data_IF_012201273770
#
_entry.id   IF_012201273770
#
_cell.length_a   1.000
_cell.length_b   1.000
_cell.length_c   1.000
_cell.angle_alpha   90.00
_cell.angle_beta   90.00
_cell.angle_gamma   90.00
#
_symmetry.space_group_name_H-M   'P 1'
#
loop_
_entity.id
_entity.type
_entity.pdbx_description
1 polymer ?
#
# COMPACT_ATOMS: atom_id res chain seq x y z
N UNK A 1 0.13 26.43 -10.91
CA UNK A 1 -0.48 25.28 -10.75
C UNK A 1 0.75 24.81 -10.84
N UNK A 2 0.46 23.80 -9.36
CA UNK A 2 2.13 22.72 -9.62
C UNK A 2 1.90 21.65 -10.22
N UNK A 3 2.28 21.27 -11.03
CA UNK A 3 1.98 19.41 -11.69
C UNK A 3 1.74 18.45 -10.38
N UNK A 4 1.40 17.62 -10.12
CA UNK A 4 1.56 16.40 -9.64
C UNK A 4 2.95 15.54 -9.77
N UNK A 5 3.35 15.79 -10.42
CA UNK A 5 5.32 15.48 -10.92
C UNK A 5 6.22 16.35 -10.03
N UNK A 6 5.17 18.10 -10.18
CA UNK A 6 6.76 18.71 -9.37
C UNK A 6 6.61 18.48 -8.33
N UNK A 7 6.12 17.76 -7.49
CA UNK A 7 6.39 17.45 -6.27
C UNK A 7 6.10 15.93 -5.91
N UNK A 8 6.38 15.41 -6.58
CA UNK A 8 8.11 13.66 -6.68
C UNK A 8 8.52 13.88 -5.58
N UNK A 9 8.80 13.35 -4.64
CA UNK A 9 10.27 12.77 -4.02
C UNK A 9 11.54 13.26 -4.26
N UNK A 10 12.40 13.77 -4.36
CA UNK A 10 13.78 13.74 -5.17
C UNK A 10 14.16 12.34 -4.71
N UNK A 11 14.71 11.65 -5.90
CA UNK A 11 15.86 10.55 -5.35
C UNK A 11 16.96 10.59 -4.70
N UNK A 12 17.27 12.39 -4.46
CA UNK A 12 18.44 12.13 -3.74
C UNK A 12 18.28 12.42 -2.04
N UNK A 13 16.42 12.34 -1.52
CA UNK A 13 16.40 12.48 0.11
C UNK A 13 15.84 10.69 0.38
N UNK A 14 17.06 9.99 -0.46
CA UNK A 14 17.20 8.22 0.29
C UNK A 14 16.09 7.28 -0.83
N UNK A 15 16.38 6.30 -0.51
CA UNK A 15 15.91 4.78 -1.21
C UNK A 15 14.51 4.59 -0.49
N UNK A 16 14.14 5.00 0.11
CA UNK A 16 12.79 4.78 1.01
C UNK A 16 11.35 4.37 0.49
N UNK A 17 10.71 3.96 0.99
CA UNK A 17 9.45 3.33 0.54
C UNK A 17 8.42 4.39 0.25
N UNK A 18 8.58 5.11 -1.02
CA UNK A 18 7.50 5.98 -1.90
C UNK A 18 6.20 5.17 -2.11
N UNK A 19 5.95 4.00 -1.90
CA UNK A 19 4.71 3.36 -2.32
C UNK A 19 4.65 1.87 -0.91
N UNK A 20 3.31 1.49 -0.76
CA UNK A 20 2.68 0.69 -0.21
C UNK A 20 2.32 -0.29 -1.43
N UNK A 21 2.67 -1.57 -1.80
CA UNK A 21 2.40 -2.69 -2.38
C UNK A 21 1.37 -3.42 -1.09
N UNK A 22 0.28 -3.83 -1.58
CA UNK A 22 -0.47 -4.55 -1.15
C UNK A 22 -0.69 -5.82 -1.57
N UNK A 23 -0.35 -6.74 -1.67
CA UNK A 23 -0.92 -8.15 -2.34
C UNK A 23 -2.05 -9.43 -1.94
N UNK A 24 -2.56 -9.17 -2.56
CA UNK A 24 -4.26 -9.95 -2.03
C UNK A 24 -4.16 -11.31 -3.11
N UNK A 25 -3.99 -12.42 -2.39
CA UNK A 25 -4.01 -13.96 -2.85
C UNK A 25 -4.77 -14.88 -2.93
N UNK A 26 -4.93 -15.41 -4.12
CA UNK A 26 -6.23 -16.31 -4.35
C UNK A 26 -7.59 -15.46 -4.10
N UNK A 27 -7.56 -14.88 -5.08
CA UNK A 27 -8.99 -13.90 -5.29
C UNK A 27 -9.81 -14.99 -5.91
N UNK A 28 -11.01 -15.42 -5.21
CA UNK A 28 -11.74 -15.81 -5.71
C UNK A 28 -12.51 -15.55 -7.30
N UNK A 29 -12.33 -14.55 -7.62
CA UNK A 29 -13.00 -14.02 -8.98
C UNK A 29 -11.74 -12.71 -9.31
N UNK A 30 -11.45 -12.57 -10.72
CA UNK A 30 -9.79 -12.32 -11.33
C UNK A 30 -10.42 -10.73 -11.55
N UNK A 31 -11.71 -10.45 -11.82
CA UNK A 31 -12.02 -9.22 -12.65
C UNK A 31 -11.79 -7.87 -11.51
N UNK A 32 -10.45 -7.05 -11.66
CA UNK A 32 -10.11 -5.97 -10.71
C UNK A 32 -11.21 -4.47 -11.19
N UNK A 33 -12.56 -4.82 -11.53
CA UNK A 33 -13.38 -3.46 -11.76
C UNK A 33 -13.66 -3.29 -10.67
N UNK A 34 -14.38 -4.01 -9.33
CA UNK A 34 -14.45 -3.55 -8.43
C UNK A 34 -13.16 -3.14 -7.27
N UNK A 35 -12.17 -3.63 -7.22
CA UNK A 35 -10.75 -3.24 -6.90
C UNK A 35 -10.47 -1.63 -7.43
N UNK A 36 -10.74 -1.52 -8.34
CA UNK A 36 -10.60 0.19 -9.28
C UNK A 36 -11.69 0.73 -8.39
N UNK A 37 -12.98 0.76 -8.02
CA UNK A 37 -14.03 0.94 -7.55
C UNK A 37 -13.87 1.80 -6.09
N UNK A 38 -13.31 0.16 -5.45
CA UNK A 38 -12.57 0.50 -3.71
C UNK A 38 -11.77 1.23 -3.86
N UNK A 39 -10.60 1.24 -4.64
CA UNK A 39 -9.03 2.85 -4.72
C UNK A 39 -10.18 4.03 -4.99
N UNK A 40 -11.01 3.87 -5.79
CA UNK A 40 -11.91 5.70 -6.00
C UNK A 40 -12.70 5.34 -4.22
N UNK A 41 -13.29 4.82 -4.20
CA UNK A 41 -13.94 5.28 -2.83
C UNK A 41 -13.46 5.50 -1.50
N UNK A 42 -11.56 5.12 -1.68
CA UNK A 42 -11.12 5.51 -0.34
C UNK A 42 -9.71 6.25 -0.62
N UNK A 43 -10.04 7.02 -1.78
CA UNK A 43 -9.06 7.85 -2.13
C UNK A 43 -7.42 7.64 -2.22
N UNK A 44 -7.55 6.25 -2.83
CA UNK A 44 -6.33 5.47 -2.80
C UNK A 44 -5.78 4.98 -4.38
N UNK A 45 -7.14 5.22 -5.29
CA UNK A 45 -6.27 5.27 -7.10
C UNK A 45 -5.85 6.18 -7.33
N UNK A 46 -5.33 7.43 -7.00
CA UNK A 46 -4.60 8.41 -7.35
C UNK A 46 -3.01 7.80 -7.48
N UNK A 47 -2.30 7.40 -8.77
CA UNK A 47 -1.04 6.74 -9.02
C UNK A 47 -0.98 5.36 -8.54
N UNK A 48 -2.21 4.81 -8.00
CA UNK A 48 -2.20 3.45 -7.84
C UNK A 48 -1.89 2.97 -9.23
N UNK A 49 -1.37 1.88 -9.11
CA UNK A 49 -0.84 0.62 -9.96
C UNK A 49 -1.45 -0.72 -10.28
N UNK A 50 -1.94 -1.46 -10.40
CA UNK A 50 -2.96 -2.41 -10.37
C UNK A 50 -2.61 -3.12 -11.39
N UNK A 51 -1.59 -4.80 -10.35
CA UNK A 51 -1.36 -5.58 -11.44
C UNK A 51 -1.37 -6.98 -11.54
N UNK A 52 -2.96 -7.74 -12.16
CA UNK A 52 -3.78 -8.77 -11.74
C UNK A 52 -2.16 -9.96 -12.57
N UNK A 53 -1.95 -10.77 -11.82
CA UNK A 53 -1.34 -12.06 -11.84
C UNK A 53 -1.62 -13.39 -11.70
N UNK A 54 -2.22 -14.00 -12.68
CA UNK A 54 -2.67 -15.53 -12.38
C UNK A 54 -3.51 -15.82 -10.97
N UNK A 55 -3.01 -15.65 -9.72
CA UNK A 55 -3.32 -16.18 -8.25
C UNK A 55 -3.44 -14.86 -7.27
N UNK A 56 -3.11 -13.50 -7.73
CA UNK A 56 -3.19 -12.36 -6.95
C UNK A 56 -3.61 -11.23 -7.77
N UNK A 57 -3.72 -10.23 -7.22
CA UNK A 57 -4.26 -9.16 -7.40
C UNK A 57 -3.06 -8.15 -6.28
N UNK A 58 -1.76 -7.69 -7.21
CA UNK A 58 -0.75 -6.27 -6.65
C UNK A 58 -1.32 -4.94 -6.82
N UNK A 59 -1.38 -4.48 -5.60
CA UNK A 59 -2.30 -2.99 -5.78
C UNK A 59 -0.76 -2.40 -5.43
N UNK A 60 -0.22 -1.19 -5.98
CA UNK A 60 0.36 -0.39 -5.83
C UNK A 60 0.10 0.80 -5.57
N UNK A 61 0.55 1.77 -4.32
CA UNK A 61 0.00 3.27 -3.69
C UNK A 61 1.23 3.88 -3.43
N UNK A 62 1.13 4.97 -4.24
CA UNK A 62 2.46 5.82 -4.28
C UNK A 62 1.17 7.07 -3.54
N UNK A 63 0.00 7.48 -3.50
CA UNK A 63 -0.10 8.61 -3.33
C UNK A 63 -1.48 8.11 -2.32
N UNK A 64 -1.83 9.36 -1.44
CA UNK A 64 -3.65 9.31 -0.61
C UNK A 64 -3.73 10.32 -0.56
N UNK A 65 -5.02 10.88 -1.56
CA UNK A 65 -5.62 12.14 -1.36
C UNK A 65 -4.54 12.97 -2.30
N UNK A 66 -3.78 13.19 -3.19
CA UNK A 66 -3.22 14.64 -3.71
C UNK A 66 -1.95 14.51 -2.55
N UNK A 67 -1.44 13.70 -1.78
CA UNK A 67 0.26 13.58 -1.15
C UNK A 67 0.40 12.01 -1.38
N UNK A 68 1.74 12.12 -1.35
CA UNK A 68 2.37 11.25 -1.42
C UNK A 68 2.45 10.51 -0.51
N UNK A 69 2.75 8.99 0.08
CA UNK A 69 2.33 8.08 0.96
C UNK A 69 3.95 8.91 1.90
N UNK A 70 4.97 9.11 1.60
CA UNK A 70 6.45 9.93 2.08
C UNK A 70 6.12 11.23 2.90
N UNK A 71 5.35 11.84 2.32
CA UNK A 71 5.40 13.67 2.87
C UNK A 71 3.55 13.52 3.84
N UNK A 72 3.17 12.19 4.34
CA UNK A 72 2.14 12.40 5.49
C UNK A 72 2.43 12.52 6.40
N UNK A 73 1.94 13.41 7.11
CA UNK A 73 2.53 14.04 8.36
C UNK A 73 1.80 12.85 9.68
N UNK A 74 1.95 12.55 10.72
CA UNK A 74 1.22 11.56 11.59
C UNK A 74 0.13 11.33 12.03
N UNK A 75 -0.82 12.38 11.42
CA UNK A 75 -1.95 12.63 11.92
C UNK A 75 -2.69 12.44 10.29
N UNK A 76 -2.27 13.04 9.54
CA UNK A 76 -2.21 12.21 8.25
C UNK A 76 -2.02 10.72 7.68
N UNK A 77 -1.04 10.35 8.35
CA UNK A 77 -0.69 8.76 8.01
C UNK A 77 -1.96 7.93 8.73
N UNK A 78 -2.48 8.40 10.14
CA UNK A 78 -3.13 7.54 10.65
C UNK A 78 -4.46 7.42 9.94
N UNK A 79 -5.17 8.37 9.32
CA UNK A 79 -6.29 8.71 8.69
C UNK A 79 -6.15 7.81 7.25
N UNK A 80 -4.85 8.08 6.23
CA UNK A 80 -4.76 7.39 5.64
C UNK A 80 -4.71 6.09 5.53
N UNK A 81 -3.90 5.23 6.76
CA UNK A 81 -3.94 4.06 7.33
C UNK A 81 -5.74 3.30 7.82
N UNK A 82 -6.35 4.42 8.06
CA UNK A 82 -7.97 3.80 8.77
C UNK A 82 -8.73 3.96 6.91
N UNK A 83 -8.41 4.51 6.12
CA UNK A 83 -8.66 4.17 4.81
C UNK A 83 -8.16 3.06 4.34
N UNK A 84 -7.08 2.89 4.36
CA UNK A 84 -5.87 1.34 4.17
C UNK A 84 -6.90 0.24 4.65
N UNK A 85 -6.77 0.02 5.78
CA UNK A 85 -7.42 -0.96 6.34
C UNK A 85 -9.08 -1.11 5.85
N UNK A 86 -9.85 0.21 5.37
CA UNK A 86 -10.97 -0.08 5.54
C UNK A 86 -11.44 -0.67 3.61
N UNK A 87 -10.32 -0.05 2.88
CA UNK A 87 -10.28 -1.39 1.56
C UNK A 87 -9.79 -2.26 1.42
N UNK A 88 -8.39 -2.77 2.77
CA UNK A 88 -8.41 -3.80 2.62
C UNK A 88 -9.20 -5.00 2.88
N UNK A 89 -9.96 -4.89 4.15
CA UNK A 89 -10.95 -5.64 4.57
C UNK A 89 -12.15 -5.50 3.66
N UNK A 90 -12.69 -4.16 2.97
CA UNK A 90 -13.54 -4.73 1.94
C UNK A 90 -13.21 -5.41 0.79
N UNK A 91 -11.53 -5.20 0.18
CA UNK A 91 -11.27 -6.26 -0.66
C UNK A 91 -11.07 -7.79 -0.39
N UNK A 92 -10.46 -8.01 0.44
CA UNK A 92 -10.50 -9.11 1.15
C UNK A 92 -11.72 -9.97 1.16
N UNK A 93 -12.98 -9.53 1.89
CA UNK A 93 -14.19 -9.86 1.85
C UNK A 93 -14.41 -10.29 0.84
N UNK A 94 -14.60 -9.17 -0.03
CA UNK A 94 -15.69 -9.45 -1.75
C UNK A 94 -14.71 -10.72 -2.11
N UNK A 95 -13.49 -10.17 -2.56
CA UNK A 95 -12.54 -11.25 -3.14
C UNK A 95 -12.15 -12.51 -2.22
N UNK A 96 -12.88 -12.92 -1.24
CA UNK A 96 -12.56 -14.02 -0.17
C UNK A 96 -11.13 -14.11 -0.53
N UNK A 97 -10.41 -13.25 -0.27
CA UNK A 97 -8.70 -13.84 -0.62
C UNK A 97 -8.13 -14.77 0.70
N UNK A 98 -7.48 -15.68 0.17
CA UNK A 98 -6.63 -15.96 1.40
C UNK A 98 -5.95 -15.53 2.66
N UNK A 99 -5.39 -14.64 1.68
CA UNK A 99 -4.23 -13.86 2.86
C UNK A 99 -4.00 -12.37 1.80
N UNK A 100 -3.58 -11.59 2.79
CA UNK A 100 -3.22 -10.17 2.44
C UNK A 100 -1.85 -9.91 2.77
N UNK A 101 -1.08 -9.28 1.75
CA UNK A 101 0.66 -9.03 2.26
C UNK A 101 0.12 -7.25 1.93
N UNK A 102 1.10 -6.69 3.21
CA UNK A 102 1.40 -4.80 3.11
C UNK A 102 3.09 -4.95 2.86
N UNK A 103 3.61 -4.65 1.92
CA UNK A 103 4.92 -4.49 1.54
C UNK A 103 4.97 -3.64 1.57
N UNK A 104 6.75 -3.11 1.70
CA UNK A 104 7.30 -1.35 1.28
C UNK A 104 8.57 -1.82 1.28
N UNK A 105 8.93 -2.69 0.45
CA UNK A 105 10.64 -3.26 0.38
C UNK A 105 10.53 -3.15 -1.43
N UNK A 106 9.65 -2.96 -2.04
CA UNK A 106 9.83 -3.06 -3.60
C UNK A 106 10.66 -1.94 -3.79
N UNK A 107 11.24 -1.11 -3.23
CA UNK A 107 12.31 0.37 -3.92
C UNK A 107 13.30 1.10 -2.85
N UNK A 108 13.31 -0.03 -2.26
CA UNK A 108 14.65 -0.12 -1.06
C UNK A 108 15.59 -0.60 -2.41
N UNK A 109 16.00 0.56 -3.17
CA UNK A 109 16.98 0.43 -4.12
C UNK A 109 18.89 0.03 -3.13
N UNK A 110 19.41 -0.96 -3.61
CA UNK A 110 20.73 -1.14 -2.84
C UNK A 110 20.40 -1.52 -1.77
N UNK A 111 19.54 -1.89 -0.49
CA UNK A 111 19.42 -2.15 0.61
C UNK A 111 18.74 -2.95 1.05
N UNK A 112 18.56 -4.36 0.55
CA UNK A 112 18.40 -5.18 0.70
C UNK A 112 18.77 -6.07 2.08
N UNK A 113 18.80 -5.37 3.22
CA UNK A 113 18.87 -6.24 4.33
C UNK A 113 17.33 -7.00 4.23
N UNK A 114 17.84 -8.31 4.26
CA UNK A 114 16.70 -9.33 4.75
C UNK A 114 15.60 -8.78 5.61
N UNK A 115 14.71 -8.32 5.29
CA UNK A 115 13.53 -7.68 6.01
C UNK A 115 12.19 -9.23 6.38
N UNK A 116 12.37 -9.51 7.40
CA UNK A 116 12.02 -10.74 7.66
C UNK A 116 10.78 -10.89 7.35
N UNK A 117 9.60 -11.51 7.00
CA UNK A 117 8.19 -11.42 7.04
C UNK A 117 7.88 -11.97 8.27
N UNK A 118 6.60 -11.00 8.68
CA UNK A 118 6.17 -10.63 10.22
C UNK A 118 4.46 -11.10 10.01
N UNK A 119 3.87 -11.81 10.94
CA UNK A 119 2.32 -11.69 10.69
C UNK A 119 2.03 -10.60 11.76
N UNK A 120 0.63 -9.76 11.43
CA UNK A 120 0.81 -8.61 12.15
C UNK A 120 -1.08 -8.72 11.87
N UNK A 121 -1.92 -7.76 12.55
CA UNK A 121 -3.36 -8.13 12.34
C UNK A 121 -3.11 -6.42 11.13
N UNK A 122 -4.31 -6.62 10.64
CA UNK A 122 -4.83 -5.03 9.69
C UNK A 122 -4.81 -4.29 10.40
N UNK A 123 -5.73 -4.27 11.56
CA UNK A 123 -5.13 -2.52 12.40
C UNK A 123 -3.76 -2.23 13.28
N UNK A 124 -2.98 -2.63 12.90
CA UNK A 124 -1.55 -2.65 13.57
C UNK A 124 -1.03 -1.48 12.43
N UNK A 125 -1.60 -1.22 11.08
CA UNK A 125 -1.27 -0.36 10.50
C UNK A 125 -1.65 1.26 10.59
N UNK A 126 -2.60 1.07 11.48
CA UNK A 126 -2.52 3.03 12.24
C UNK A 126 -2.39 3.06 12.77
N UNK A 127 -0.86 2.54 13.24
CA UNK A 127 0.72 2.69 13.95
C UNK A 127 1.08 3.55 13.25
N UNK A 128 2.26 4.18 13.90
CA UNK A 128 3.54 5.22 13.51
C UNK A 128 3.82 4.39 12.46
N UNK A 129 3.89 5.36 10.87
CA UNK A 129 4.47 4.99 9.71
C UNK A 129 5.89 4.08 9.89
N UNK A 130 6.16 3.01 9.04
CA UNK A 130 7.30 2.12 9.17
C UNK A 130 8.28 3.31 8.92
N UNK A 131 9.40 3.31 9.22
CA UNK A 131 10.60 3.86 9.46
C UNK A 131 11.05 3.74 7.67
N UNK A 132 11.39 5.55 7.00
CA UNK A 132 12.08 5.47 5.39
C UNK A 132 13.29 4.11 5.02
N UNK A 133 14.07 3.97 6.13
CA UNK A 133 14.91 3.25 5.64
C UNK A 133 14.94 1.73 6.50
N UNK A 134 13.91 1.39 7.09
CA UNK A 134 13.62 0.25 7.50
C UNK A 134 11.72 -0.21 6.60
N UNK A 135 12.45 -0.89 5.86
CA UNK A 135 10.87 -1.34 5.18
C UNK A 135 10.76 -2.20 5.77
N UNK A 136 9.10 -2.79 5.61
CA UNK A 136 8.61 -3.94 6.33
C UNK A 136 8.07 -5.02 5.20
N UNK A 137 7.53 -6.06 5.42
CA UNK A 137 7.05 -6.96 5.09
C UNK A 137 5.73 -7.84 5.90
N UNK A 138 4.35 -7.44 5.71
CA UNK A 138 3.78 -8.07 6.89
C UNK A 138 2.99 -8.93 6.56
N UNK A 139 2.40 -9.80 6.30
CA UNK A 139 1.24 -11.04 6.23
C UNK A 139 0.03 -10.06 7.56
N UNK A 140 -1.20 -10.22 6.61
CA UNK A 140 -2.46 -9.57 7.43
C UNK A 140 -3.25 -10.60 7.90
N UNK A 141 -3.53 -10.24 9.03
CA UNK A 141 -4.30 -10.94 9.23
C UNK A 141 -5.87 -10.13 9.15
N UNK A 142 -6.67 -10.16 8.32
CA UNK A 142 -8.04 -9.78 8.20
C UNK A 142 -9.43 -9.96 8.33
#
# INVERSE_FOLDING_TARGET
MQHIHDNKPPLSLGSSSLWVDLVFWHPNQKDARQLTRYLEEYGLGERSQTVEWLDKFTVRLAMWKGKYWYFLTAEEWQQASQDLIAFIKKTATHYQCSKVEYDTRAFAVGLTKKVPRQRHRVEDLVEAPPAHDHPVWWTLTV
#
